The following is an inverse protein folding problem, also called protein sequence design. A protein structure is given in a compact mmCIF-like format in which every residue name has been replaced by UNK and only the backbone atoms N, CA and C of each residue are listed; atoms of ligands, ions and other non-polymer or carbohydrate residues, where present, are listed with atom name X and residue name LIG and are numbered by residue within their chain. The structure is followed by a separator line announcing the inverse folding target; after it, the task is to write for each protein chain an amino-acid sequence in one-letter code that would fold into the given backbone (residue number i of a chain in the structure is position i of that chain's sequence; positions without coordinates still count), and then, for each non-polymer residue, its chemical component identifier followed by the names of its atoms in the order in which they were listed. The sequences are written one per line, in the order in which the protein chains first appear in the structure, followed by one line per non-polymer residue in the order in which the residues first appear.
data_IF_776463544778
#
_entry.id   IF_776463544778
#
_cell.length_a   1.000
_cell.length_b   1.000
_cell.length_c   1.000
_cell.angle_alpha   90.00
_cell.angle_beta   90.00
_cell.angle_gamma   90.00
#
_symmetry.space_group_name_H-M   'P 1'
#
loop_
_entity.id
_entity.type
_entity.pdbx_description
1 polymer ?
#
# COMPACT_ATOMS: atom_id res chain seq x y z
N UNK A 1 -11.22 7.19 10.49
CA UNK A 1 -11.40 5.87 9.39
C UNK A 1 -10.65 6.18 7.59
N UNK A 2 -9.98 6.21 7.44
CA UNK A 2 -9.22 5.77 6.16
C UNK A 2 -10.19 5.01 5.08
N UNK A 3 -11.22 5.70 4.09
CA UNK A 3 -11.20 5.52 3.34
C UNK A 3 -10.46 5.41 1.78
N UNK A 4 -10.77 4.47 0.81
CA UNK A 4 -9.73 4.48 -0.51
C UNK A 4 -10.27 5.67 -0.70
N UNK A 5 -9.06 6.40 -1.04
CA UNK A 5 -9.12 8.00 -2.02
C UNK A 5 -10.16 7.82 -3.30
N UNK A 6 -10.73 8.91 -3.33
CA UNK A 6 -11.50 8.99 -5.25
C UNK A 6 -10.20 9.50 -5.74
N UNK A 7 -9.21 8.71 -6.32
CA UNK A 7 -8.37 8.84 -7.30
C UNK A 7 -8.79 8.19 -8.92
N UNK A 8 -7.98 8.89 -9.52
CA UNK A 8 -8.87 8.28 -11.33
C UNK A 8 -8.71 6.79 -11.25
N UNK A 9 -7.92 6.53 -10.71
CA UNK A 9 -7.16 4.83 -10.68
C UNK A 9 -8.49 3.77 -9.80
N UNK A 10 -9.11 4.49 -9.09
CA UNK A 10 -10.26 3.70 -8.21
C UNK A 10 -11.33 3.78 -8.74
N UNK A 11 -11.60 4.93 -9.64
CA UNK A 11 -13.14 5.54 -9.86
C UNK A 11 -13.99 4.45 -10.14
N UNK A 12 -13.46 3.91 -11.28
CA UNK A 12 -14.61 2.52 -11.22
C UNK A 12 -14.89 1.71 -10.79
N UNK A 13 -14.07 1.20 -9.14
CA UNK A 13 -14.13 0.65 -8.30
C UNK A 13 -14.61 1.21 -7.45
N UNK A 14 -14.67 2.37 -6.69
CA UNK A 14 -15.21 3.69 -5.82
C UNK A 14 -16.71 3.27 -5.95
N UNK A 15 -17.10 3.48 -7.54
CA UNK A 15 -18.42 3.81 -8.07
C UNK A 15 -19.18 2.89 -7.76
N UNK A 16 -18.54 1.56 -8.58
CA UNK A 16 -19.27 -0.42 -8.30
C UNK A 16 -19.23 -0.40 -6.70
N UNK A 17 -18.61 0.07 -5.89
CA UNK A 17 -18.61 -0.38 -4.31
C UNK A 17 -19.92 0.64 -3.78
N UNK A 18 -19.94 2.03 -4.26
CA UNK A 18 -20.52 3.27 -3.74
C UNK A 18 -22.13 2.17 -3.89
N UNK A 19 -22.42 1.93 -5.21
CA UNK A 19 -23.57 1.87 -5.82
C UNK A 19 -24.21 0.70 -4.73
N UNK A 20 -23.41 -0.78 -4.60
CA UNK A 20 -23.94 -1.47 -3.48
C UNK A 20 -23.67 -1.19 -2.15
N UNK A 21 -22.91 -0.43 -1.39
CA UNK A 21 -23.28 -0.41 -0.02
C UNK A 21 -24.23 -0.05 0.21
N UNK A 22 -24.93 -0.52 1.06
CA UNK A 22 -25.80 -0.22 2.20
C UNK A 22 -25.43 -0.25 3.75
N UNK A 23 -25.86 1.33 4.02
CA UNK A 23 -25.45 1.67 4.89
C UNK A 23 -26.44 0.67 6.21
N UNK A 24 -25.78 0.69 7.20
CA UNK A 24 -26.15 -0.63 8.54
C UNK A 24 -27.39 0.17 9.01
N UNK A 25 -28.11 -1.04 8.82
CA UNK A 25 -29.27 -1.09 9.36
C UNK A 25 -29.72 -2.13 10.23
N UNK A 26 -30.22 -2.30 11.61
CA UNK A 26 -30.05 -2.83 12.87
C UNK A 26 -30.39 -4.65 12.67
N UNK A 27 -29.03 -5.35 12.86
CA UNK A 27 -29.40 -6.97 13.07
C UNK A 27 -28.22 -7.29 11.69
N UNK A 28 -27.53 -6.81 10.74
CA UNK A 28 -26.49 -7.09 9.68
C UNK A 28 -25.27 -7.18 10.38
N UNK A 29 -24.33 -8.01 9.93
CA UNK A 29 -22.86 -8.27 10.23
C UNK A 29 -22.25 -6.89 9.43
N UNK A 30 -21.44 -5.93 10.42
CA UNK A 30 -21.00 -4.63 9.87
C UNK A 30 -19.76 -4.68 9.81
N UNK A 31 -19.29 -4.16 9.10
CA UNK A 31 -17.58 -3.74 8.78
C UNK A 31 -17.44 -2.23 8.56
N UNK A 32 -16.78 -1.50 10.01
CA UNK A 32 -16.51 -0.37 10.12
C UNK A 32 -17.98 0.59 9.08
N UNK A 33 -19.05 0.96 9.66
CA UNK A 33 -20.71 1.07 9.84
C UNK A 33 -21.28 0.65 8.04
N UNK A 34 -21.09 0.16 7.33
CA UNK A 34 -21.51 -0.39 6.43
C UNK A 34 -21.72 -1.99 6.49
N UNK A 35 -23.14 -2.54 6.10
CA UNK A 35 -23.23 -3.95 5.67
C UNK A 35 -21.79 -4.81 5.59
N UNK A 36 -21.68 -5.60 5.59
CA UNK A 36 -20.37 -6.73 4.88
C UNK A 36 -20.88 -7.69 4.14
N UNK A 37 -20.37 -7.29 3.22
CA UNK A 37 -21.14 -7.72 2.06
C UNK A 37 -19.91 -9.30 1.24
N UNK A 38 -19.26 -9.84 2.48
CA UNK A 38 -18.17 -10.66 2.32
C UNK A 38 -17.82 -11.50 3.69
N UNK A 39 -17.59 -12.65 3.67
CA UNK A 39 -17.77 -13.86 4.55
C UNK A 39 -16.47 -12.93 5.47
N UNK A 40 -16.49 -13.17 7.05
CA UNK A 40 -15.65 -12.82 7.69
C UNK A 40 -14.14 -13.56 7.96
N UNK A 41 -14.06 -14.75 7.49
CA UNK A 41 -12.99 -15.66 6.73
C UNK A 41 -12.43 -15.36 5.72
N UNK A 42 -12.98 -14.54 5.24
CA UNK A 42 -12.34 -13.93 3.68
C UNK A 42 -11.17 -12.37 3.86
N UNK A 43 -11.88 -11.63 5.20
CA UNK A 43 -11.34 -10.82 5.63
C UNK A 43 -10.21 -10.93 6.62
N UNK A 44 -10.09 -12.02 7.24
CA UNK A 44 -9.46 -12.94 8.07
C UNK A 44 -7.99 -13.45 7.16
N UNK A 45 -8.42 -14.29 6.14
CA UNK A 45 -7.50 -14.71 4.94
C UNK A 45 -6.83 -13.62 4.35
N UNK A 46 -7.54 -12.58 4.23
CA UNK A 46 -6.84 -11.20 3.52
C UNK A 46 -5.47 -10.60 4.77
N UNK A 47 -6.05 -10.81 5.81
CA UNK A 47 -4.98 -9.91 6.93
C UNK A 47 -3.52 -11.11 7.10
N UNK A 48 -4.20 -12.67 6.87
CA UNK A 48 -3.46 -13.45 7.05
C UNK A 48 -2.21 -13.45 5.93
N UNK A 49 -2.54 -13.13 4.66
CA UNK A 49 -1.72 -12.84 3.35
C UNK A 49 -1.07 -11.67 3.48
N UNK A 50 -1.47 -10.57 3.96
CA UNK A 50 -0.36 -9.65 4.40
C UNK A 50 -0.43 -9.05 5.78
N UNK A 51 0.38 -9.62 6.68
CA UNK A 51 -0.12 -9.32 8.07
C UNK A 51 0.22 -7.74 8.82
N UNK A 52 1.66 -7.08 7.75
CA UNK A 52 1.57 -5.68 7.89
C UNK A 52 0.89 -4.64 7.08
N UNK A 53 -0.12 -5.22 6.57
CA UNK A 53 -0.35 -4.30 5.50
C UNK A 53 -1.49 -3.93 6.15
N UNK A 54 -2.04 -2.34 6.06
CA UNK A 54 -4.02 -2.12 6.50
C UNK A 54 -4.93 -2.71 5.75
N UNK A 55 -5.58 -3.35 6.10
CA UNK A 55 -7.06 -3.62 5.55
C UNK A 55 -8.17 -2.43 5.35
N UNK A 56 -7.88 -2.22 4.69
CA UNK A 56 -9.33 -0.80 4.63
C UNK A 56 -10.73 -1.17 4.37
N UNK A 57 -11.69 -0.49 4.93
CA UNK A 57 -13.21 -1.07 5.00
C UNK A 57 -13.66 0.09 4.01
N UNK A 58 -14.03 0.17 2.61
CA UNK A 58 -14.69 0.78 1.34
C UNK A 58 -16.04 0.65 0.90
N UNK A 59 -17.44 0.92 1.62
CA UNK A 59 -18.34 0.44 1.33
C UNK A 59 -18.82 -0.97 1.94
N UNK A 60 -18.11 -1.41 3.00
CA UNK A 60 -18.85 -2.66 3.57
C UNK A 60 -17.42 -3.76 2.83
N UNK A 61 -16.71 -3.54 2.30
CA UNK A 61 -15.93 -4.10 1.61
C UNK A 61 -14.05 -4.41 1.59
N UNK A 62 -13.50 -5.19 1.93
CA UNK A 62 -12.26 -4.89 2.68
C UNK A 62 -11.49 -4.64 1.47
N UNK A 63 -10.35 -3.91 1.29
CA UNK A 63 -9.65 -3.40 0.26
C UNK A 63 -8.38 -3.12 0.55
N UNK A 64 -7.28 -3.68 0.06
CA UNK A 64 -5.65 -2.98 0.20
C UNK A 64 -5.38 -2.00 -0.77
N UNK A 65 -4.79 -1.66 -0.54
CA UNK A 65 -4.43 -0.50 -1.26
C UNK A 65 -2.77 0.02 -1.18
N UNK A 66 -2.14 0.95 -2.00
CA UNK A 66 -0.74 0.94 -1.93
C UNK A 66 -0.93 2.59 -2.84
N UNK A 67 0.18 3.26 -1.74
CA UNK A 67 -0.21 5.08 -2.54
C UNK A 67 -1.46 5.64 -2.33
N UNK A 68 -2.54 4.89 -1.98
CA UNK A 68 -3.65 5.45 -2.19
C UNK A 68 -4.61 4.63 -3.42
N UNK A 69 -3.90 3.49 -3.73
CA UNK A 69 -4.37 3.27 -4.97
C UNK A 69 -4.89 1.60 -4.53
N UNK A 70 -6.31 1.17 -5.00
CA UNK A 70 -6.84 -0.43 -4.55
C UNK A 70 -5.88 -1.23 -5.54
N UNK A 71 -5.30 -2.38 -4.53
CA UNK A 71 -4.36 -3.08 -5.59
C UNK A 71 -4.99 -4.75 -5.30
N UNK A 72 -6.20 -4.79 -4.04
CA UNK A 72 -6.79 -6.31 -3.72
C UNK A 72 -8.21 -6.14 -3.26
N UNK A 73 -9.43 -6.82 -3.85
CA UNK A 73 -11.03 -6.65 -3.07
C UNK A 73 -10.93 -7.86 -2.86
N UNK A 74 -11.63 -7.52 -1.49
CA UNK A 74 -12.48 -8.76 -1.15
C UNK A 74 -13.69 -9.44 -1.27
N UNK A 75 -14.23 -9.39 -2.62
CA UNK A 75 -15.13 -9.69 -2.90
C UNK A 75 -16.15 -11.22 -2.71
N UNK A 76 -17.49 -10.90 -2.61
CA UNK A 76 -18.12 -11.90 -2.42
C UNK A 76 -17.30 -13.37 -1.17
N UNK A 77 -18.02 -14.17 -1.43
CA UNK A 77 -17.33 -14.86 -0.61
C UNK A 77 -15.99 -15.97 -0.92
N UNK A 78 -15.68 -16.13 -2.51
CA UNK A 78 -14.83 -16.83 -3.12
C UNK A 78 -14.38 -16.22 -4.20
N UNK A 79 -14.30 -15.06 -4.16
CA UNK A 79 -13.54 -14.14 -5.06
C UNK A 79 -12.60 -13.09 -4.41
N UNK A 80 -11.10 -13.04 -4.66
CA UNK A 80 -10.40 -12.07 -4.91
C UNK A 80 -10.03 -11.13 -5.89
N UNK A 81 -10.33 -9.63 -6.29
CA UNK A 81 -10.20 -8.70 -7.09
C UNK A 81 -8.57 -8.49 -7.23
N UNK A 82 -7.57 -8.91 -7.83
CA UNK A 82 -6.13 -8.62 -7.88
C UNK A 82 -6.07 -7.47 -8.70
N UNK A 83 -5.59 -6.68 -8.51
CA UNK A 83 -4.98 -5.23 -9.66
C UNK A 83 -3.94 -5.87 -10.25
N UNK A 84 -3.46 -6.04 -11.88
CA UNK A 84 -2.32 -6.50 -12.35
C UNK A 84 -2.01 -5.76 -13.48
N UNK A 85 -1.17 -5.69 -14.58
CA UNK A 85 -0.60 -5.06 -15.81
C UNK A 85 -1.05 -6.04 -17.14
N UNK A 86 -1.05 -7.31 -16.27
CA UNK A 86 -1.32 -8.36 -16.76
C UNK A 86 -2.16 -9.59 -16.05
N UNK A 87 -2.43 -10.62 -16.72
CA UNK A 87 -2.98 -12.15 -16.20
C UNK A 87 -2.34 -12.70 -15.49
N UNK A 88 -2.47 -13.35 -14.29
CA UNK A 88 -1.26 -14.17 -13.26
C UNK A 88 -1.12 -14.98 -14.30
N UNK A 89 -0.32 -15.45 -14.40
CA UNK A 89 0.70 -16.56 -14.63
C UNK A 89 0.66 -18.10 -13.92
N UNK A 90 0.41 -17.63 -13.02
CA UNK A 90 0.41 -18.82 -11.78
C UNK A 90 -0.57 -19.62 -11.73
N UNK A 91 -0.56 -20.83 -11.44
CA UNK A 91 -1.47 -22.26 -11.47
C UNK A 91 -2.19 -21.84 -10.13
N UNK A 92 -2.92 -20.57 -10.14
CA UNK A 92 -4.37 -19.69 -9.40
C UNK A 92 -5.48 -20.04 -9.86
N UNK A 93 -6.70 -21.31 -8.95
CA UNK A 93 -7.56 -21.24 -9.83
C UNK A 93 -8.55 -20.07 -10.00
N UNK A 94 -9.01 -19.39 -11.43
CA UNK A 94 -9.19 -18.50 -11.27
C UNK A 94 -11.07 -18.31 -10.37
N UNK A 95 -11.70 -17.36 -10.33
CA UNK A 95 -12.75 -17.03 -9.37
C UNK A 95 -13.78 -16.36 -10.53
N UNK A 96 -14.72 -16.50 -10.30
CA UNK A 96 -16.16 -15.50 -10.91
C UNK A 96 -15.66 -13.88 -11.65
N UNK A 97 -16.04 -13.79 -12.97
CA UNK A 97 -15.65 -12.76 -12.73
C UNK A 97 -16.42 -11.26 -12.39
N UNK A 98 -16.08 -10.18 -12.25
CA UNK A 98 -16.76 -9.10 -11.39
C UNK A 98 -16.65 -8.01 -13.05
N UNK A 99 -17.60 -8.16 -13.79
CA UNK A 99 -17.79 -7.16 -14.48
C UNK A 99 -18.40 -5.27 -13.74
N UNK A 100 -17.53 -4.40 -14.25
CA UNK A 100 -17.10 -4.29 -15.52
C UNK A 100 -15.55 -4.40 -15.23
N UNK A 101 -15.19 -4.99 -13.48
CA UNK A 101 -13.34 -4.34 -13.40
C UNK A 101 -12.47 -5.87 -14.05
N UNK A 102 -13.46 -6.99 -14.45
CA UNK A 102 -12.87 -7.94 -15.01
C UNK A 102 -12.88 -7.59 -16.37
N UNK A 103 -13.21 -7.11 -17.03
CA UNK A 103 -13.60 -6.89 -18.37
C UNK A 103 -12.22 -7.29 -18.80
N UNK A 104 -12.13 -7.68 -20.11
CA UNK A 104 -10.64 -7.09 -21.55
C UNK A 104 -9.70 -5.55 -21.01
N UNK A 105 -9.02 -5.55 -20.75
CA UNK A 105 -8.20 -4.19 -20.62
C UNK A 105 -8.52 -3.05 -19.18
N UNK A 106 -8.61 -3.99 -18.44
CA UNK A 106 -9.33 -3.04 -16.92
C UNK A 106 -9.17 -3.34 -16.45
N UNK A 107 -7.58 -4.42 -16.47
CA UNK A 107 -6.13 -4.61 -15.09
C UNK A 107 -6.97 -4.80 -14.01
N UNK A 108 -7.99 -5.61 -13.86
CA UNK A 108 -8.07 -6.78 -12.78
C UNK A 108 -8.71 -8.28 -12.72
N UNK A 109 -8.50 -9.00 -12.25
CA UNK A 109 -8.52 -10.64 -12.51
C UNK A 109 -9.22 -11.01 -11.13
N UNK A 110 -10.36 -11.96 -11.02
CA UNK A 110 -10.70 -12.88 -10.10
C UNK A 110 -9.52 -13.83 -9.97
N UNK A 111 -9.67 -14.00 -8.80
CA UNK A 111 -8.76 -15.57 -8.58
C UNK A 111 -9.56 -16.04 -6.99
N UNK A 112 -9.65 -17.41 -6.84
CA UNK A 112 -10.08 -17.87 -5.93
C UNK A 112 -9.49 -17.43 -4.56
N UNK A 113 -9.98 -17.25 -3.41
CA UNK A 113 -8.88 -16.88 -2.16
C UNK A 113 -8.68 -18.23 -1.31
N UNK A 114 -9.07 -19.55 -1.85
CA UNK A 114 -9.50 -21.04 -1.14
C UNK A 114 -8.45 -22.02 -1.49
N UNK A 115 -8.34 -21.80 -2.89
CA UNK A 115 -7.54 -22.40 -3.95
C UNK A 115 -7.50 -24.12 -3.35
N UNK A 116 -8.84 -25.33 -3.53
CA UNK A 116 -8.94 -25.91 -3.01
C UNK A 116 -7.80 -27.42 -3.38
N UNK A 117 -7.65 -27.13 -4.24
CA UNK A 117 -6.37 -28.00 -5.39
C UNK A 117 -5.06 -28.03 -4.74
N UNK A 118 -4.46 -27.27 -3.90
CA UNK A 118 -3.35 -26.70 -3.41
C UNK A 118 -3.45 -26.97 -1.84
N UNK A 119 -2.28 -27.38 -0.91
CA UNK A 119 -2.36 -27.48 0.19
C UNK A 119 -2.03 -26.23 0.65
N UNK A 120 -2.52 -26.09 1.69
CA UNK A 120 -2.84 -24.74 2.40
C UNK A 120 -1.24 -23.92 2.45
N UNK A 121 -0.13 -24.31 2.53
CA UNK A 121 0.88 -24.03 2.50
C UNK A 121 1.42 -23.43 1.51
N UNK A 122 1.20 -24.26 -0.27
CA UNK A 122 1.50 -23.49 -1.56
C UNK A 122 0.55 -22.30 -1.81
N UNK A 123 -0.70 -22.61 -0.85
CA UNK A 123 -1.72 -21.99 -1.43
C UNK A 123 -1.50 -20.60 -1.02
N UNK A 124 -1.02 -20.58 0.39
CA UNK A 124 -0.94 -19.23 1.41
C UNK A 124 0.13 -18.23 0.68
N UNK A 125 1.69 -19.21 -0.02
CA UNK A 125 2.31 -18.47 -0.65
C UNK A 125 2.46 -17.78 -1.74
N UNK A 126 1.51 -18.32 -2.76
CA UNK A 126 1.20 -18.49 -4.06
C UNK A 126 -0.15 -17.25 -3.99
N UNK A 127 -0.98 -16.84 -3.12
CA UNK A 127 -1.65 -16.01 -2.99
C UNK A 127 -1.03 -14.22 -2.05
N UNK A 128 0.53 -14.57 -1.64
CA UNK A 128 0.99 -14.17 -0.78
C UNK A 128 1.81 -13.18 -1.68
N UNK A 129 1.89 -13.97 -2.69
CA UNK A 129 2.75 -13.30 -4.02
C UNK A 129 1.98 -12.81 -5.23
N UNK A 130 1.08 -13.43 -5.24
CA UNK A 130 -0.06 -12.44 -6.07
C UNK A 130 -0.67 -11.00 -5.38
N UNK A 131 -0.55 -10.87 -3.92
CA UNK A 131 -0.99 -9.59 -3.47
C UNK A 131 0.47 -8.81 -3.24
N UNK A 132 1.15 -9.49 -3.06
CA UNK A 132 2.50 -8.36 -3.32
C UNK A 132 2.73 -7.81 -4.40
N UNK A 133 2.44 -8.28 -5.49
CA UNK A 133 2.88 -7.99 -7.12
C UNK A 133 2.08 -7.05 -7.16
N UNK A 134 0.59 -7.10 -6.97
CA UNK A 134 -0.62 -6.50 -7.21
C UNK A 134 -0.40 -4.71 -6.25
N UNK A 135 0.36 -4.96 -5.06
CA UNK A 135 0.47 -3.61 -4.00
C UNK A 135 1.45 -3.38 -4.73
N UNK A 136 2.70 -3.52 -4.97
CA UNK A 136 3.38 -3.37 -5.98
C UNK A 136 3.26 -2.54 -7.78
N UNK A 137 2.54 -3.05 -8.13
CA UNK A 137 1.76 -2.56 -9.27
C UNK A 137 0.79 -1.15 -8.95
N UNK A 138 0.05 -1.67 -7.94
CA UNK A 138 -0.17 -0.21 -7.70
C UNK A 138 0.08 1.09 -6.85
N UNK A 139 0.89 0.81 -6.85
CA UNK A 139 2.43 1.35 -6.16
C UNK A 139 2.90 2.21 -7.29
N UNK A 140 3.27 1.79 -8.31
CA UNK A 140 3.92 1.97 -9.46
C UNK A 140 2.71 3.16 -10.42
N UNK A 141 1.42 3.34 -10.08
CA UNK A 141 0.65 3.07 -10.88
C UNK A 141 0.32 4.90 -10.50
N UNK A 142 0.80 5.61 -9.02
CA UNK A 142 0.99 6.59 -8.45
C UNK A 142 2.09 7.38 -8.79
N UNK A 143 1.56 8.78 -9.33
CA UNK A 143 2.91 9.40 -9.46
C UNK A 143 3.55 10.31 -8.51
N UNK A 144 2.89 10.41 -7.01
CA UNK A 144 3.25 10.29 -5.63
C UNK A 144 4.29 10.16 -4.85
N UNK A 145 5.52 10.50 -5.34
CA UNK A 145 6.67 10.01 -4.57
C UNK A 145 6.92 10.69 -2.81
N UNK A 146 6.05 11.65 -2.74
CA UNK A 146 5.56 12.05 -1.42
C UNK A 146 5.32 11.47 -0.34
N UNK A 147 4.87 10.00 -0.88
CA UNK A 147 3.91 9.15 0.06
C UNK A 147 4.81 7.90 0.00
N UNK A 148 4.97 7.09 1.25
CA UNK A 148 5.44 5.74 0.88
C UNK A 148 4.36 4.75 0.32
N UNK A 149 5.12 3.31 0.40
CA UNK A 149 3.63 2.69 -0.27
C UNK A 149 2.95 2.29 0.82
N UNK A 150 2.71 2.60 1.81
CA UNK A 150 1.55 2.54 3.11
C UNK A 150 0.96 3.46 3.06
N UNK A 151 1.09 4.62 2.29
CA UNK A 151 0.21 5.63 2.18
C UNK A 151 0.32 7.37 3.29
N UNK A 152 1.86 7.07 3.74
CA UNK A 152 2.63 8.03 5.07
C UNK A 152 3.59 8.76 4.26
N UNK A 153 3.26 10.20 4.56
CA UNK A 153 4.41 11.07 4.02
C UNK A 153 5.86 10.59 3.84
N UNK A 154 6.84 10.48 3.09
CA UNK A 154 8.00 10.23 2.95
C UNK A 154 8.53 11.35 4.04
N UNK A 155 9.18 10.95 5.07
CA UNK A 155 9.68 11.97 5.78
C UNK A 155 10.93 12.27 4.89
N UNK A 156 10.62 13.92 4.23
CA UNK A 156 12.48 13.96 3.51
C UNK A 156 13.44 13.70 4.67
N UNK A 157 14.39 13.29 3.60
CA UNK A 157 15.71 13.50 4.87
C UNK A 157 16.27 14.64 5.59
N UNK A 158 16.05 14.63 7.05
CA UNK A 158 15.76 16.03 7.25
C UNK A 158 17.36 16.64 7.32
N UNK A 159 17.45 17.95 6.78
CA UNK A 159 18.56 18.43 6.27
C UNK A 159 19.26 18.68 7.56
N UNK A 160 20.32 17.69 7.94
CA UNK A 160 21.41 17.65 8.81
C UNK A 160 21.52 19.04 8.69
N UNK A 161 21.32 20.05 9.58
CA UNK A 161 21.69 21.39 9.36
C UNK A 161 23.43 21.30 9.76
N UNK A 162 24.42 21.23 9.09
CA UNK A 162 25.69 21.14 9.52
C UNK A 162 26.12 22.37 10.40
N UNK A 163 26.42 21.39 11.29
CA UNK A 163 26.86 22.82 12.35
C UNK A 163 28.27 22.85 12.21
N UNK A 164 28.76 23.54 11.43
CA UNK A 164 30.37 24.05 11.20
C UNK A 164 30.35 24.84 12.49
N UNK A 165 31.38 23.86 13.00
CA UNK A 165 32.40 24.05 14.43
C UNK A 165 33.32 25.03 13.64
N UNK A 166 32.97 26.29 13.42
CA UNK A 166 34.58 27.32 13.29
C UNK A 166 35.80 26.78 13.55
N UNK A 167 36.44 26.25 12.59
CA UNK A 167 37.88 25.47 13.13
C UNK A 167 38.42 26.84 12.99
N UNK A 168 39.28 27.40 14.47
CA UNK A 168 40.01 28.13 14.55
C UNK A 168 41.41 27.75 13.97
N UNK A 169 42.24 28.71 12.84
CA UNK A 169 43.52 28.68 12.26
C UNK A 169 44.29 29.20 13.04
N UNK A 170 44.82 28.72 14.17
CA UNK A 170 46.23 29.16 14.43
C UNK A 170 47.79 28.64 14.21
N UNK A 171 47.85 29.73 12.63
CA UNK A 171 48.94 30.36 12.22
C UNK A 171 50.25 30.59 12.85
N UNK A 172 51.07 29.78 13.38
CA UNK A 172 52.20 29.85 12.96
C UNK A 172 53.05 31.21 12.51
N UNK A 173 53.47 31.91 12.95
CA UNK A 173 54.56 32.66 11.95
C UNK A 173 55.60 33.29 12.80
N UNK A 174 56.45 32.88 12.71
CA UNK A 174 57.94 33.46 13.32
C UNK A 174 58.76 34.15 12.54
N UNK A 175 59.37 34.61 13.28
CA UNK A 175 60.77 35.14 12.52
C UNK A 175 61.26 36.72 12.43
N UNK A 176 61.90 36.81 13.70
CA UNK A 176 63.27 37.66 13.56
C UNK A 176 63.91 39.37 13.67
N UNK A 177 64.60 39.43 14.48
CA UNK A 177 65.08 40.63 14.46
C UNK A 177 64.73 42.25 15.20
N UNK A 178 65.79 42.49 16.46
CA UNK A 178 67.08 43.00 16.33
C UNK A 178 66.42 44.09 17.04
N UNK A 179 67.37 44.55 18.35
CA UNK A 179 68.34 45.74 19.02
C UNK A 179 68.64 46.45 19.23
N UNK A 180 69.31 46.55 20.25
CA UNK A 180 70.02 47.78 21.24
C UNK A 180 69.41 48.94 22.32
N UNK A 181 69.73 48.85 23.46
CA UNK A 181 69.53 50.15 24.64
C UNK A 181 69.30 49.54 25.80
N UNK A 182 70.37 49.12 26.47
CA UNK A 182 70.84 50.49 27.07
C UNK A 182 70.76 50.75 28.64
N UNK A 183 70.95 50.97 29.72
CA UNK A 183 70.94 51.49 31.09
C UNK A 183 69.99 50.46 31.71
N UNK A 184 70.32 50.30 33.34
CA UNK A 184 71.53 50.89 34.14
C UNK A 184 71.99 49.82 35.06
#
# INVERSE_FOLDING_TARGET
MTALPNLPQNTSLVDLLRAQGVPQERGAHSYEGWELHTHPDLVERLEDLVPRWPVLATFGVPVLAAKGIAAVVAWSMDTLLVRLPEAPTELLKPASPCPPLTDPGQGWYSVCPWQGELSSMESKRLLSLLVQQSLSYAASLSEDDSIDWQGRPVQAPGTRSGKVKGRRTSRDTGGRQGGRGRRR
#
